data_IF_761694505586
#
_entry.id   IF_761694505586
#
_cell.length_a   1.000
_cell.length_b   1.000
_cell.length_c   1.000
_cell.angle_alpha   90.00
_cell.angle_beta   90.00
_cell.angle_gamma   90.00
#
_symmetry.space_group_name_H-M   'P 1'
#
loop_
_entity.id
_entity.type
_entity.pdbx_description
1 polymer ?
#
# COMPACT_ATOMS: atom_id res chain seq x y z
N UNK A 1 31.63 2.04 3.19
CA UNK A 1 30.42 0.61 3.56
C UNK A 1 31.24 -0.62 3.59
N UNK A 2 31.06 -1.17 4.19
CA UNK A 2 31.00 -2.73 4.64
C UNK A 2 30.44 -3.36 4.09
N UNK A 3 30.31 -4.84 3.50
CA UNK A 3 29.66 -5.80 3.16
C UNK A 3 28.28 -6.52 4.40
N UNK A 4 28.71 -5.97 5.17
CA UNK A 4 28.23 -6.73 6.37
C UNK A 4 27.29 -5.54 6.77
N UNK A 5 27.21 -4.22 6.65
CA UNK A 5 26.69 -3.05 7.24
C UNK A 5 25.27 -2.70 5.69
N UNK A 6 25.88 -2.62 4.84
CA UNK A 6 24.83 -3.03 3.78
C UNK A 6 23.71 -4.63 3.79
N UNK A 7 24.33 -5.15 4.75
CA UNK A 7 23.40 -6.29 4.44
C UNK A 7 22.14 -6.19 5.27
N UNK A 8 23.16 -5.51 6.60
CA UNK A 8 21.71 -4.93 7.67
C UNK A 8 21.26 -4.26 6.76
N UNK A 9 21.54 -3.25 6.37
CA UNK A 9 20.71 -2.04 5.89
C UNK A 9 19.42 -2.89 4.99
N UNK A 10 19.86 -3.57 4.20
CA UNK A 10 19.22 -4.07 2.91
C UNK A 10 18.34 -5.26 3.54
N UNK A 11 18.03 -5.79 4.74
CA UNK A 11 17.52 -6.37 5.92
C UNK A 11 16.38 -5.80 6.20
N UNK A 12 17.20 -4.64 7.04
CA UNK A 12 16.32 -3.62 7.64
C UNK A 12 15.09 -2.92 6.51
N UNK A 13 15.82 -1.90 5.60
CA UNK A 13 14.98 -1.69 4.54
C UNK A 13 13.82 -2.75 4.05
N UNK A 14 13.94 -3.96 3.86
CA UNK A 14 13.39 -5.24 3.65
C UNK A 14 11.85 -5.23 4.36
N UNK A 15 12.38 -5.17 6.26
CA UNK A 15 11.50 -5.38 6.83
C UNK A 15 10.26 -4.61 7.15
N UNK A 16 11.27 -3.05 6.96
CA UNK A 16 10.37 -1.92 7.09
C UNK A 16 9.20 -1.84 6.27
N UNK A 17 9.61 -2.89 4.55
CA UNK A 17 8.86 -2.40 3.13
C UNK A 17 7.51 -3.24 3.82
N UNK A 18 7.97 -4.90 4.39
CA UNK A 18 6.73 -5.75 4.52
C UNK A 18 6.04 -5.37 6.12
N UNK A 19 6.48 -4.37 6.41
CA UNK A 19 5.47 -3.88 7.61
C UNK A 19 4.61 -2.67 7.26
N UNK A 20 5.13 -2.03 5.93
CA UNK A 20 3.88 -1.28 5.48
C UNK A 20 3.04 -1.80 4.64
N UNK A 21 3.49 -3.10 4.28
CA UNK A 21 2.40 -4.26 3.63
C UNK A 21 1.17 -4.59 4.43
N UNK A 22 1.81 -4.68 5.81
CA UNK A 22 0.74 -5.30 6.78
C UNK A 22 -0.39 -4.03 7.30
N UNK A 23 0.38 -3.07 7.44
CA UNK A 23 -0.15 -2.01 7.83
C UNK A 23 -1.47 -1.40 6.99
N UNK A 24 -0.71 -1.44 5.59
CA UNK A 24 -1.80 -1.18 4.26
C UNK A 24 -3.02 -2.21 4.33
N UNK A 25 -2.55 -3.54 4.59
CA UNK A 25 -4.17 -4.40 4.61
C UNK A 25 -4.64 -4.32 6.03
N UNK A 26 -4.12 -4.19 7.16
CA UNK A 26 -4.85 -3.62 8.26
C UNK A 26 -5.86 -2.28 8.31
N UNK A 27 -5.44 -1.45 7.77
CA UNK A 27 -6.52 -0.02 7.14
C UNK A 27 -7.70 -0.39 6.05
N UNK A 28 -7.19 -1.51 5.03
CA UNK A 28 -8.29 -2.06 4.59
C UNK A 28 -9.23 -2.68 5.22
N UNK A 29 -8.91 -3.34 5.63
CA UNK A 29 -9.47 -4.44 6.70
C UNK A 29 -10.25 -3.44 7.76
N UNK A 30 -9.91 -2.18 8.10
CA UNK A 30 -10.68 -1.61 9.31
C UNK A 30 -11.13 -0.73 8.14
N UNK A 31 -11.22 -0.10 7.23
CA UNK A 31 -12.22 0.69 6.41
C UNK A 31 -13.20 -0.55 5.82
N UNK A 32 -13.31 -1.22 5.75
CA UNK A 32 -14.15 -2.45 5.34
C UNK A 32 -15.19 -2.72 6.12
N UNK A 33 -14.58 -2.73 7.28
CA UNK A 33 -15.35 -2.97 8.74
C UNK A 33 -16.38 -2.01 9.03
N UNK A 34 -15.29 -0.62 9.13
CA UNK A 34 -16.71 0.66 9.54
C UNK A 34 -17.66 0.94 8.29
N UNK A 35 -16.92 0.59 7.16
CA UNK A 35 -18.26 0.53 5.99
C UNK A 35 -19.68 -0.70 6.35
N UNK A 36 -18.96 -1.46 6.31
CA UNK A 36 -19.89 -2.45 6.80
C UNK A 36 -20.97 -2.49 7.87
N UNK A 37 -20.43 -2.06 8.72
CA UNK A 37 -21.08 -1.83 10.26
C UNK A 37 -21.82 -0.25 10.37
N UNK A 38 -21.55 0.75 9.90
CA UNK A 38 -21.63 2.10 10.21
C UNK A 38 -22.12 2.35 8.86
N UNK A 39 -21.79 2.30 7.54
CA UNK A 39 -21.82 2.57 6.42
C UNK A 39 -22.56 3.05 5.54
N UNK A 40 -24.38 2.41 6.53
CA UNK A 40 -25.20 3.18 6.62
C UNK A 40 -25.32 4.24 7.06
N UNK A 41 -25.53 4.40 8.16
CA UNK A 41 -25.85 5.66 9.20
C UNK A 41 -24.75 7.11 9.59
N UNK A 42 -23.53 6.37 8.73
CA UNK A 42 -22.75 8.19 8.76
C UNK A 42 -23.12 9.24 7.09
N UNK A 43 -23.46 10.26 8.47
CA UNK A 43 -23.30 11.66 7.52
C UNK A 43 -22.57 11.66 6.04
N UNK A 44 -22.85 12.42 5.72
CA UNK A 44 -22.41 13.09 3.78
C UNK A 44 -20.83 13.53 4.38
N UNK A 45 -20.16 14.05 5.32
CA UNK A 45 -19.60 14.80 5.80
C UNK A 45 -18.36 13.74 6.18
N UNK A 46 -19.00 12.99 7.21
CA UNK A 46 -18.26 11.52 7.77
C UNK A 46 -17.58 10.60 6.52
N UNK A 47 -18.57 10.52 5.68
CA UNK A 47 -17.97 9.92 4.86
C UNK A 47 -17.05 10.33 3.72
N UNK A 48 -17.12 11.95 3.61
CA UNK A 48 -15.94 12.79 2.98
C UNK A 48 -14.48 11.96 3.89
N UNK A 49 -14.90 12.22 5.23
CA UNK A 49 -13.53 12.36 5.65
C UNK A 49 -12.87 11.20 5.63
N UNK A 50 -13.40 10.17 6.32
CA UNK A 50 -13.21 7.88 6.11
C UNK A 50 -12.93 8.32 4.55
N UNK A 51 -13.20 8.72 3.78
CA UNK A 51 -12.27 8.36 2.52
C UNK A 51 -11.42 9.27 2.07
N UNK A 52 -11.34 10.51 2.45
CA UNK A 52 -10.05 11.24 2.37
C UNK A 52 -8.67 10.92 3.18
N UNK A 53 -9.31 10.20 4.11
CA UNK A 53 -8.11 9.71 5.27
C UNK A 53 -8.12 8.18 4.71
N UNK A 54 -8.82 7.60 4.31
CA UNK A 54 -8.38 6.20 3.64
C UNK A 54 -7.18 6.25 2.56
N UNK A 55 -8.00 7.57 1.50
CA UNK A 55 -6.79 7.23 0.48
C UNK A 55 -5.47 7.69 0.63
N UNK A 56 -5.54 9.10 1.73
CA UNK A 56 -4.27 9.63 1.82
C UNK A 56 -3.21 8.77 2.31
N UNK A 57 -3.97 7.84 3.58
CA UNK A 57 -3.31 6.86 4.34
C UNK A 57 -2.63 5.66 2.86
N UNK A 58 -3.55 5.40 1.71
CA UNK A 58 -3.41 4.86 0.89
C UNK A 58 -2.35 5.45 -0.19
N UNK A 59 -2.18 6.31 -0.28
CA UNK A 59 -1.22 7.47 -1.46
C UNK A 59 -0.11 7.23 -0.31
N UNK A 60 -0.06 7.69 1.09
CA UNK A 60 1.13 7.74 1.96
C UNK A 60 2.18 6.54 1.58
N UNK A 61 1.33 5.08 2.15
CA UNK A 61 1.85 4.11 2.05
C UNK A 61 2.47 3.27 0.73
N UNK A 62 1.80 3.74 -0.50
CA UNK A 62 2.78 3.58 -1.69
C UNK A 62 3.86 4.25 -1.90
N UNK A 63 3.57 5.86 -1.81
CA UNK A 63 5.03 6.92 -1.82
C UNK A 63 6.14 5.97 -0.92
N UNK A 64 5.62 5.53 0.32
CA UNK A 64 6.91 4.83 1.35
C UNK A 64 7.05 3.67 0.39
N UNK A 65 6.05 3.13 -0.15
CA UNK A 65 7.01 1.66 -0.90
C UNK A 65 8.23 2.40 -1.95
N UNK A 66 7.62 3.38 -2.64
CA UNK A 66 8.34 3.80 -3.47
C UNK A 66 10.05 4.53 -3.34
N UNK A 67 9.93 4.81 -2.11
CA UNK A 67 10.86 5.17 -1.28
C UNK A 67 11.90 4.00 -1.11
N UNK A 68 11.58 2.90 -0.61
CA UNK A 68 11.87 1.88 0.33
C UNK A 68 12.37 1.15 -1.15
N UNK A 69 11.93 0.80 -2.25
CA UNK A 69 12.74 0.37 -3.59
C UNK A 69 13.69 1.12 -4.20
N UNK A 70 13.94 2.47 -4.01
CA UNK A 70 14.69 3.57 -4.28
C UNK A 70 15.72 2.88 -3.39
N UNK A 71 15.73 2.98 -2.42
CA UNK A 71 16.94 2.93 -1.40
C UNK A 71 17.29 1.50 -1.13
N UNK A 72 16.55 0.73 -1.52
CA UNK A 72 16.93 -1.01 -1.70
C UNK A 72 17.68 -1.26 -3.17
N UNK A 73 17.01 -0.54 -4.01
CA UNK A 73 18.05 -0.60 -5.21
C UNK A 73 19.37 0.21 -5.12
N UNK A 74 19.64 1.16 -4.14
CA UNK A 74 21.16 1.71 -4.68
C UNK A 74 21.93 0.59 -3.52
N UNK A 75 21.24 0.05 -2.23
CA UNK A 75 22.06 -0.38 -1.24
C UNK A 75 22.48 -1.91 -2.60
N UNK A 76 22.10 -2.45 -3.73
CA UNK A 76 22.29 -3.49 -4.23
C UNK A 76 23.05 -3.53 -4.97
N UNK A 77 23.23 -1.87 -6.01
CA UNK A 77 24.51 -1.23 -6.46
C UNK A 77 25.59 -1.20 -5.52
N UNK A 78 25.38 -0.68 -4.60
CA UNK A 78 26.62 -0.62 -3.76
C UNK A 78 26.91 -1.91 -3.57
N UNK A 79 26.15 -2.69 -3.04
CA UNK A 79 26.84 -4.32 -2.91
C UNK A 79 27.49 -5.06 -4.61
N UNK A 80 27.16 -4.78 -5.64
CA UNK A 80 27.03 -5.41 -6.54
C UNK A 80 28.64 -4.52 -7.14
N UNK A 81 29.19 -3.14 -6.62
CA UNK A 81 30.37 -2.75 -6.61
C UNK A 81 31.28 -2.95 -6.06
N UNK A 82 31.11 -3.83 -4.34
CA UNK A 82 31.90 -4.22 -3.22
C UNK A 82 32.58 -5.57 -4.14
N UNK A 83 31.49 -6.35 -4.78
CA UNK A 83 31.27 -7.99 -4.93
C UNK A 83 31.67 -8.05 -6.69
N UNK A 84 32.28 -7.59 -7.32
CA UNK A 84 32.17 -8.13 -8.64
C UNK A 84 31.99 -9.63 -8.97
N UNK A 85 32.26 -10.44 -8.30
CA UNK A 85 31.66 -11.71 -9.23
C UNK A 85 30.09 -12.18 -8.39
N UNK A 86 29.38 -11.81 -7.94
CA UNK A 86 27.96 -11.32 -7.53
C UNK A 86 27.50 -10.81 -8.41
N UNK A 87 26.64 -11.41 -9.63
CA UNK A 87 25.50 -11.19 -10.65
C UNK A 87 24.23 -11.46 -9.67
N UNK A 88 23.90 -10.58 -8.97
CA UNK A 88 22.94 -9.25 -8.08
C UNK A 88 21.90 -9.02 -9.53
N UNK A 89 21.05 -9.93 -9.94
CA UNK A 89 20.48 -9.14 -10.73
C UNK A 89 19.15 -8.39 -10.28
N UNK A 90 19.77 -7.05 -10.94
CA UNK A 90 19.08 -5.40 -10.82
C UNK A 90 17.66 -5.52 -11.49
N UNK A 91 17.15 -6.59 -12.40
CA UNK A 91 16.06 -5.96 -13.27
C UNK A 91 14.96 -6.56 -12.63
N UNK A 92 14.77 -6.79 -12.04
CA UNK A 92 13.13 -7.16 -11.42
C UNK A 92 12.87 -5.77 -11.07
N UNK A 93 12.94 -4.87 -11.04
CA UNK A 93 12.97 -3.58 -10.27
C UNK A 93 11.22 -2.76 -10.68
N UNK A 94 11.18 -2.40 -12.69
CA UNK A 94 10.19 -2.05 -12.67
C UNK A 94 8.83 -2.62 -13.14
N UNK A 95 8.69 -3.95 -13.05
CA UNK A 95 7.44 -4.39 -13.83
C UNK A 95 6.73 -4.88 -11.98
N UNK A 96 7.73 -5.38 -11.55
CA UNK A 96 7.11 -5.88 -10.00
C UNK A 96 6.01 -4.59 -9.64
N UNK A 97 7.21 -3.32 -9.39
CA UNK A 97 6.63 -1.61 -9.24
C UNK A 97 5.32 -1.21 -10.00
N UNK A 98 5.32 -1.49 -11.10
CA UNK A 98 3.86 -1.44 -11.52
C UNK A 98 2.79 -2.18 -11.83
N UNK A 99 2.94 -3.70 -11.35
CA UNK A 99 1.91 -5.02 -9.98
C UNK A 99 1.72 -4.01 -9.66
N UNK A 100 2.55 -3.80 -8.51
CA UNK A 100 1.91 -3.62 -7.47
C UNK A 100 1.08 -2.05 -7.17
N UNK A 101 2.03 -1.30 -7.77
CA UNK A 101 1.03 0.00 -7.63
C UNK A 101 -0.17 0.07 -8.54
N UNK A 102 -0.45 -1.10 -9.67
CA UNK A 102 -1.98 -1.05 -10.20
C UNK A 102 -2.64 -2.06 -9.22
N UNK A 103 -1.95 -3.24 -8.93
CA UNK A 103 -3.18 -3.90 -7.73
C UNK A 103 -3.61 -2.99 -6.85
N UNK A 104 -2.93 -2.53 -6.01
CA UNK A 104 -2.75 -1.48 -4.67
C UNK A 104 -4.30 -0.02 -5.10
N UNK A 105 -3.99 0.17 -6.10
CA UNK A 105 -5.10 1.39 -6.94
C UNK A 105 -6.57 0.57 -6.88
N UNK A 106 -6.32 -0.64 -7.62
CA UNK A 106 -7.75 -1.54 -7.99
C UNK A 106 -8.25 -1.74 -6.35
N UNK A 107 -7.90 -2.20 -5.55
CA UNK A 107 -8.06 -2.23 -4.28
C UNK A 107 -8.54 -1.46 -3.38
N UNK A 108 -8.04 -0.12 -3.58
CA UNK A 108 -8.36 1.16 -3.13
C UNK A 108 -9.95 1.48 -3.58
N UNK A 109 -9.55 1.53 -5.37
CA UNK A 109 -10.71 1.98 -5.58
C UNK A 109 -12.47 0.86 -5.64
N UNK A 110 -12.20 -0.75 -5.39
CA UNK A 110 -12.75 -1.81 -5.26
C UNK A 110 -13.43 -1.23 -3.76
N UNK A 111 -12.86 -0.95 -2.72
CA UNK A 111 -13.17 -0.44 -1.27
C UNK A 111 -14.04 0.82 -1.13
N UNK A 112 -13.82 1.92 -2.34
CA UNK A 112 -14.70 2.94 -2.00
C UNK A 112 -15.93 2.55 -3.03
N UNK A 113 -15.79 1.49 -3.82
CA UNK A 113 -16.78 1.53 -4.76
C UNK A 113 -17.71 1.00 -3.97
N UNK A 114 -17.46 -0.16 -3.01
CA UNK A 114 -17.93 -0.92 -1.74
C UNK A 114 -18.48 0.22 -1.12
N UNK A 115 -18.12 0.83 -0.80
CA UNK A 115 -19.14 2.30 0.42
C UNK A 115 -20.03 2.81 -0.11
N UNK A 116 -20.04 3.18 -1.53
CA UNK A 116 -20.80 3.43 -2.19
C UNK A 116 -21.86 1.92 -2.55
N UNK A 117 -21.81 0.95 -2.73
CA UNK A 117 -22.85 0.12 -2.97
C UNK A 117 -23.73 -0.15 -1.65
N UNK A 118 -23.03 -0.35 -0.39
CA UNK A 118 -23.51 -0.60 0.91
C UNK A 118 -24.54 0.65 1.33
N UNK A 119 -24.23 2.04 0.84
CA UNK A 119 -25.12 3.29 0.96
C UNK A 119 -26.69 3.49 0.13
N UNK A 120 -26.24 2.73 -1.73
CA UNK A 120 -27.07 2.92 -2.23
C UNK A 120 -28.15 1.79 -2.34
N UNK A 121 -27.84 0.87 -1.38
CA UNK A 121 -28.63 -0.63 -1.24
C UNK A 121 -30.04 -0.36 -0.15
N UNK A 122 -29.85 1.06 0.45
CA UNK A 122 -30.63 1.11 1.21
C UNK A 122 -31.66 2.08 0.48
N UNK A 123 -31.85 3.28 -0.37
CA UNK A 123 -32.72 3.83 -1.00
C UNK A 123 -33.89 3.50 -1.72
N UNK A 124 -33.62 1.92 -1.86
CA UNK A 124 -34.64 0.82 -2.71
C UNK A 124 -35.08 0.34 -1.83
N UNK A 125 -35.25 0.58 -0.53
CA UNK A 125 -35.87 -0.08 0.66
C UNK A 125 -37.03 0.67 1.03
N UNK A 126 -36.94 2.00 1.14
CA UNK A 126 -38.07 2.99 1.22
C UNK A 126 -39.09 3.47 0.32
N UNK A 127 -39.01 2.46 -0.76
CA UNK A 127 -40.35 2.48 -1.77
C UNK A 127 -41.24 1.54 -1.95
N UNK A 128 -41.27 0.61 -0.64
CA UNK A 128 -42.64 -0.08 -0.02
C UNK A 128 -42.95 0.42 1.33
#
# INVERSE_FOLDING_TARGET
MTEYEISDLLQSSTSIMYMDGAAFMTLLSAYIIVVHLVGRTLTKFQIAFINFTFIGLAISSMLGWLSFMGRISALLEDLAELNSNSAFMVEGGSEATIIYFTFRTLVVLGAIIYMFQIRRSNDSKTDT
#
